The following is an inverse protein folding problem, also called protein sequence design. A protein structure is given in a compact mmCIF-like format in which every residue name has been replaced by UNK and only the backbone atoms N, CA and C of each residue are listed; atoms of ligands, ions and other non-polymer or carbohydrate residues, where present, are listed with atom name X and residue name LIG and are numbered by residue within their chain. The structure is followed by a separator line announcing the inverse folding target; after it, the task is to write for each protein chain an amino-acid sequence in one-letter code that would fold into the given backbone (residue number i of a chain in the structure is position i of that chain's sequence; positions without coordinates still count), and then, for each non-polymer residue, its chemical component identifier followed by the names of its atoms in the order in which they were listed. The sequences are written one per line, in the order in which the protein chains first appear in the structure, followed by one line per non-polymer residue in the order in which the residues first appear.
data_IF_851863737297
#
_entry.id   IF_851863737297
#
_cell.length_a   1.000
_cell.length_b   1.000
_cell.length_c   1.000
_cell.angle_alpha   90.00
_cell.angle_beta   90.00
_cell.angle_gamma   90.00
#
_symmetry.space_group_name_H-M   'P 1'
#
loop_
_entity.id
_entity.type
_entity.pdbx_description
1 polymer ?
#
# COMPACT_ATOMS: atom_id res chain seq x y z
N UNK A 1 -40.55 60.90 4.79
CA UNK A 1 -39.84 61.11 3.57
C UNK A 1 -38.91 59.95 3.95
N UNK A 2 -39.21 58.80 3.07
CA UNK A 2 -39.07 57.16 3.19
C UNK A 2 -37.85 56.80 2.00
N UNK A 3 -36.58 57.12 2.33
CA UNK A 3 -35.58 56.72 1.35
C UNK A 3 -35.73 55.07 1.05
N UNK A 4 -35.19 55.37 -0.43
CA UNK A 4 -34.95 53.68 -1.10
C UNK A 4 -33.39 53.18 -0.38
N UNK A 5 -32.82 54.15 0.39
CA UNK A 5 -31.32 53.60 1.67
C UNK A 5 -31.99 52.68 1.83
N UNK A 6 -32.70 52.50 2.55
CA UNK A 6 -33.12 51.23 3.53
C UNK A 6 -32.71 49.73 2.42
N UNK A 7 -33.93 49.81 1.85
CA UNK A 7 -34.38 48.35 1.04
C UNK A 7 -32.84 48.17 0.26
N UNK A 8 -31.77 49.13 -0.65
CA UNK A 8 -30.50 49.00 -0.64
C UNK A 8 -29.65 47.91 0.47
N UNK A 9 -29.77 48.33 1.51
CA UNK A 9 -28.84 47.71 2.66
C UNK A 9 -29.32 45.86 2.28
N UNK A 10 -30.77 45.52 2.79
CA UNK A 10 -31.13 44.24 2.58
C UNK A 10 -30.33 43.52 0.88
N UNK A 11 -30.79 44.46 0.11
CA UNK A 11 -30.50 43.85 -1.22
C UNK A 11 -28.74 43.56 -1.32
N UNK A 12 -27.89 44.73 -0.61
CA UNK A 12 -26.36 44.48 -0.64
C UNK A 12 -25.92 43.33 0.09
N UNK A 13 -26.55 43.10 1.31
CA UNK A 13 -26.62 41.92 2.22
C UNK A 13 -26.62 40.76 1.99
N UNK A 14 -27.97 40.21 0.85
CA UNK A 14 -28.38 39.53 0.31
C UNK A 14 -27.41 39.15 -0.89
N UNK A 15 -26.89 40.04 -1.99
CA UNK A 15 -26.29 40.06 -2.54
C UNK A 15 -24.59 39.56 -2.52
N UNK A 16 -24.29 40.29 -0.81
CA UNK A 16 -22.82 39.49 -0.88
C UNK A 16 -23.28 38.26 -0.22
N UNK A 17 -24.21 37.75 0.45
CA UNK A 17 -24.28 36.38 1.08
C UNK A 17 -24.37 35.16 -0.41
N UNK A 18 -25.14 35.74 -0.99
CA UNK A 18 -25.37 35.04 -2.34
C UNK A 18 -23.88 34.91 -3.29
N UNK A 19 -23.13 36.15 -3.02
CA UNK A 19 -21.76 36.31 -3.54
C UNK A 19 -21.02 35.30 -2.61
N UNK A 20 -21.27 35.60 -1.39
CA UNK A 20 -19.92 34.85 -0.64
C UNK A 20 -20.21 32.72 -0.85
N UNK A 21 -21.48 32.36 -0.70
CA UNK A 21 -22.17 31.27 -1.42
C UNK A 21 -21.76 30.47 -2.57
N UNK A 22 -22.17 31.87 -3.49
CA UNK A 22 -21.39 31.17 -5.11
C UNK A 22 -20.23 31.24 -5.65
N UNK A 23 -19.15 31.80 -4.02
CA UNK A 23 -17.76 31.64 -4.13
C UNK A 23 -17.12 30.91 -3.13
N UNK A 24 -17.49 30.30 -2.03
CA UNK A 24 -17.50 29.13 -1.38
C UNK A 24 -16.56 28.03 -2.29
N UNK A 25 -17.71 27.45 -2.98
CA UNK A 25 -17.70 26.41 -3.94
C UNK A 25 -16.34 26.25 -4.80
N UNK A 26 -16.43 27.55 -5.71
CA UNK A 26 -15.81 27.69 -6.60
C UNK A 26 -13.77 27.72 -6.75
N UNK A 27 -14.16 28.25 -5.15
CA UNK A 27 -12.35 28.00 -4.75
C UNK A 27 -11.94 26.82 -4.33
N UNK A 28 -12.86 25.69 -4.33
CA UNK A 28 -12.69 24.42 -4.42
C UNK A 28 -12.44 23.38 -5.46
N UNK A 29 -12.75 24.12 -6.28
CA UNK A 29 -12.33 23.75 -7.93
C UNK A 29 -11.01 23.46 -8.50
N UNK A 30 -10.36 24.86 -7.74
CA UNK A 30 -8.52 25.29 -8.29
C UNK A 30 -7.88 24.26 -8.20
N UNK A 31 -8.16 23.74 -6.95
CA UNK A 31 -7.14 22.49 -6.36
C UNK A 31 -7.36 21.24 -7.05
N UNK A 32 -8.88 20.90 -6.93
CA UNK A 32 -8.89 19.57 -8.37
C UNK A 32 -8.02 19.99 -9.83
N UNK A 33 -8.39 20.98 -10.09
CA UNK A 33 -7.75 20.91 -11.63
C UNK A 33 -5.78 20.95 -11.76
N UNK A 34 -5.13 21.08 -10.58
CA UNK A 34 -4.25 20.85 -10.29
C UNK A 34 -3.77 19.19 -10.25
N UNK A 35 -4.77 18.84 -9.85
CA UNK A 35 -4.65 16.98 -10.18
C UNK A 35 -5.59 16.41 -11.27
N UNK A 36 -6.39 17.16 -12.05
CA UNK A 36 -6.98 16.32 -13.04
C UNK A 36 -5.77 17.14 -14.37
N UNK A 37 -5.02 17.99 -14.29
CA UNK A 37 -3.91 18.23 -15.51
C UNK A 37 -2.67 17.33 -15.21
N UNK A 38 -1.91 16.66 -14.14
CA UNK A 38 -1.67 15.87 -14.05
C UNK A 38 -2.07 14.42 -14.27
N UNK A 39 -3.12 14.12 -14.38
CA UNK A 39 -4.06 13.02 -15.01
C UNK A 39 -3.92 12.84 -16.25
N UNK A 40 -3.94 14.01 -17.17
CA UNK A 40 -4.61 14.15 -18.15
C UNK A 40 -2.43 14.28 -18.95
N UNK A 41 -1.97 14.87 -18.10
CA UNK A 41 -0.90 14.73 -18.71
C UNK A 41 -0.04 13.18 -18.48
N UNK A 42 -0.29 12.44 -17.88
CA UNK A 42 -0.10 11.11 -17.46
C UNK A 42 -0.69 10.32 -18.85
N UNK A 43 -1.86 10.58 -18.98
CA UNK A 43 -2.33 9.73 -20.13
C UNK A 43 -1.87 10.52 -21.77
N UNK A 44 -1.65 11.50 -21.77
CA UNK A 44 -1.14 12.38 -23.06
C UNK A 44 0.52 11.62 -23.11
N UNK A 45 1.00 11.55 -22.37
CA UNK A 45 2.48 10.35 -21.73
C UNK A 45 2.32 9.25 -22.50
N UNK A 46 1.05 8.60 -21.90
CA UNK A 46 0.91 7.00 -21.83
C UNK A 46 0.58 7.25 -23.57
N UNK A 47 -0.21 7.74 -24.16
CA UNK A 47 -0.55 7.49 -25.41
C UNK A 47 0.50 7.56 -26.34
N UNK A 48 1.47 8.85 -25.95
CA UNK A 48 2.55 9.12 -26.85
C UNK A 48 3.54 7.68 -27.35
N UNK A 49 3.52 6.83 -25.74
CA UNK A 49 4.62 5.80 -25.30
C UNK A 49 4.02 4.41 -26.16
N UNK A 50 2.51 4.91 -26.04
CA UNK A 50 1.86 3.75 -27.01
C UNK A 50 1.92 3.71 -28.49
N UNK A 51 1.84 5.07 -28.89
CA UNK A 51 2.07 5.39 -30.04
C UNK A 51 3.51 4.86 -30.56
N UNK A 52 4.53 5.54 -30.01
CA UNK A 52 5.98 4.77 -29.94
C UNK A 52 6.27 3.68 -29.96
N UNK A 53 5.40 2.54 -29.37
CA UNK A 53 5.70 1.18 -29.11
C UNK A 53 4.54 0.59 -30.45
N UNK A 54 4.49 0.91 -31.57
CA UNK A 54 3.23 0.67 -32.62
C UNK A 54 4.27 0.12 -33.66
N UNK A 55 5.34 0.74 -33.66
CA UNK A 55 6.05 0.78 -34.64
C UNK A 55 6.83 -0.61 -35.20
N UNK A 56 6.14 -1.54 -35.42
CA UNK A 56 6.52 -3.20 -36.00
C UNK A 56 7.26 -3.96 -35.46
N UNK A 57 7.26 -5.34 -34.87
CA UNK A 57 7.45 -6.37 -35.84
C UNK A 57 6.37 -7.58 -35.84
N UNK A 58 6.13 -7.82 -37.21
CA UNK A 58 5.87 -9.46 -37.38
C UNK A 58 4.82 -9.59 -38.58
N UNK A 59 4.60 -9.73 -39.64
CA UNK A 59 3.77 -10.25 -40.52
C UNK A 59 4.07 -11.45 -41.18
N UNK A 60 5.31 -12.22 -40.75
CA UNK A 60 5.81 -13.54 -41.47
C UNK A 60 5.67 -15.10 -40.84
N UNK A 61 5.12 -15.21 -39.28
CA UNK A 61 5.08 -16.30 -38.56
C UNK A 61 3.81 -16.84 -38.52
N UNK A 62 2.63 -16.46 -38.96
CA UNK A 62 1.15 -16.47 -38.58
C UNK A 62 0.14 -17.41 -39.00
N UNK A 63 0.46 -18.57 -39.63
CA UNK A 63 -0.12 -19.32 -40.18
C UNK A 63 -0.36 -20.85 -39.43
N UNK A 64 0.92 -20.72 -38.61
CA UNK A 64 0.95 -22.00 -37.96
C UNK A 64 0.87 -21.74 -36.31
N UNK A 65 0.66 -20.55 -36.14
CA UNK A 65 0.41 -20.32 -34.87
C UNK A 65 -0.60 -19.64 -34.19
N UNK A 66 -1.85 -19.08 -35.16
CA UNK A 66 -3.10 -19.05 -34.69
C UNK A 66 -3.92 -19.39 -33.70
N UNK A 67 -3.92 -20.77 -33.67
CA UNK A 67 -4.73 -21.68 -32.81
C UNK A 67 -3.83 -21.64 -31.43
N UNK A 68 -2.65 -21.76 -31.13
CA UNK A 68 -2.30 -21.87 -30.17
C UNK A 68 -1.54 -20.56 -29.17
N UNK A 69 -1.27 -19.83 -30.48
CA UNK A 69 -1.12 -18.25 -30.05
C UNK A 69 -2.76 -17.62 -29.31
N UNK A 70 -3.97 -17.80 -29.76
CA UNK A 70 -5.28 -17.52 -28.97
C UNK A 70 -5.06 -18.47 -27.86
N UNK A 71 -4.92 -19.40 -27.65
CA UNK A 71 -5.00 -20.05 -26.35
C UNK A 71 -3.64 -19.60 -25.61
N UNK A 72 -2.62 -19.23 -25.96
CA UNK A 72 -1.98 -18.29 -24.89
C UNK A 72 -2.17 -16.96 -24.64
N UNK A 73 -2.67 -16.80 -26.20
CA UNK A 73 -3.66 -14.93 -25.38
C UNK A 73 -4.82 -14.99 -24.41
N UNK A 74 -5.06 -15.73 -24.23
CA UNK A 74 -6.62 -16.24 -23.44
C UNK A 74 -5.81 -16.58 -22.08
N UNK A 75 -4.29 -17.04 -21.42
CA UNK A 75 -3.79 -16.96 -20.60
C UNK A 75 -3.69 -16.16 -20.11
N UNK A 76 -2.62 -15.56 -21.11
CA UNK A 76 -2.05 -14.11 -21.05
C UNK A 76 -2.83 -13.00 -20.31
N UNK A 77 -3.93 -13.15 -20.92
CA UNK A 77 -5.58 -11.88 -20.26
C UNK A 77 -6.23 -12.41 -19.26
N UNK A 78 -6.03 -13.79 -18.99
CA UNK A 78 -6.17 -14.40 -17.43
C UNK A 78 -5.75 -13.61 -16.55
N UNK A 79 -4.12 -14.00 -16.78
CA UNK A 79 -3.12 -13.76 -15.70
C UNK A 79 -2.84 -12.45 -15.77
N UNK A 80 -3.31 -11.27 -16.69
CA UNK A 80 -3.12 -10.17 -16.71
C UNK A 80 -4.26 -9.35 -15.99
N UNK A 81 -5.35 -10.15 -15.78
CA UNK A 81 -7.06 -9.91 -15.54
C UNK A 81 -6.52 -10.19 -13.26
N UNK A 82 -6.32 -11.58 -13.47
CA UNK A 82 -5.19 -11.75 -12.05
C UNK A 82 -4.86 -11.04 -11.45
N UNK A 83 -3.66 -10.44 -11.89
CA UNK A 83 -2.80 -9.30 -11.54
C UNK A 83 -3.30 -8.27 -11.48
N UNK A 84 -4.00 -7.69 -12.23
CA UNK A 84 -5.01 -6.26 -11.75
C UNK A 84 -5.63 -6.64 -10.66
N UNK A 85 -6.42 -7.82 -10.62
CA UNK A 85 -7.45 -7.60 -9.27
C UNK A 85 -6.38 -8.04 -8.32
N UNK A 86 -5.61 -8.45 -8.12
CA UNK A 86 -4.38 -8.44 -6.74
C UNK A 86 -4.46 -7.17 -6.50
N UNK A 87 -3.84 -6.40 -7.36
CA UNK A 87 -2.72 -5.11 -7.36
C UNK A 87 -4.22 -4.55 -6.86
N UNK A 88 -5.64 -4.00 -7.29
CA UNK A 88 -6.87 -3.58 -6.62
C UNK A 88 -6.83 -3.96 -5.22
N UNK A 89 -6.90 -5.18 -4.94
CA UNK A 89 -7.48 -5.62 -3.67
C UNK A 89 -6.46 -5.20 -2.75
N UNK A 90 -4.82 -5.23 -2.96
CA UNK A 90 -4.11 -4.56 -2.16
C UNK A 90 -4.28 -2.94 -2.68
N UNK A 91 -4.08 -2.22 -3.15
CA UNK A 91 -4.84 -0.87 -3.24
C UNK A 91 -5.84 -0.75 -2.34
N UNK A 92 -7.06 -1.31 -2.72
CA UNK A 92 -8.13 -1.36 -1.57
C UNK A 92 -7.42 -1.58 -0.10
N UNK A 93 -7.10 -2.33 0.20
CA UNK A 93 -6.06 -2.63 1.94
C UNK A 93 -5.61 -1.78 1.92
N UNK A 94 -4.10 -1.05 1.36
CA UNK A 94 -3.74 0.01 1.76
C UNK A 94 -4.64 1.36 1.90
N UNK A 95 -5.74 1.44 0.84
CA UNK A 95 -6.83 2.78 1.29
C UNK A 95 -7.56 2.30 2.46
N UNK A 96 -7.80 1.45 2.92
CA UNK A 96 -8.35 0.45 4.32
C UNK A 96 -7.51 0.68 5.11
N UNK A 97 -6.52 0.82 5.25
CA UNK A 97 -5.10 0.80 6.27
C UNK A 97 -5.16 2.42 6.78
N UNK A 98 -4.89 3.23 5.30
CA UNK A 98 -4.76 4.56 5.25
C UNK A 98 -6.04 5.63 5.54
N UNK A 99 -7.56 4.95 5.81
CA UNK A 99 -8.46 5.21 6.21
C UNK A 99 -8.71 4.91 8.00
N UNK A 100 -8.29 3.84 7.86
CA UNK A 100 -8.49 3.03 9.67
C UNK A 100 -7.11 3.80 10.42
N UNK A 101 -6.44 4.85 9.34
CA UNK A 101 -5.47 5.52 10.72
C UNK A 101 -6.06 6.92 10.90
N UNK A 102 -6.17 6.86 12.24
CA UNK A 102 -6.85 7.65 13.04
C UNK A 102 -6.31 9.36 12.47
N UNK A 103 -4.77 9.59 12.46
CA UNK A 103 -4.60 10.94 11.84
C UNK A 103 -5.54 11.10 10.93
N UNK A 104 -5.42 10.30 9.50
CA UNK A 104 -6.32 10.92 8.22
C UNK A 104 -8.00 11.01 8.69
N UNK A 105 -8.70 10.53 9.27
CA UNK A 105 -10.07 10.72 9.78
C UNK A 105 -10.35 11.83 10.77
N UNK A 106 -9.02 12.17 11.85
CA UNK A 106 -9.29 13.40 12.33
C UNK A 106 -9.21 14.67 11.37
N UNK A 107 -7.88 14.51 10.34
CA UNK A 107 -7.85 15.48 9.58
C UNK A 107 -8.83 15.81 8.61
N UNK A 108 -9.54 15.09 8.50
CA UNK A 108 -10.95 14.83 7.30
C UNK A 108 -11.73 15.67 8.05
N UNK A 109 -12.06 15.15 9.64
CA UNK A 109 -13.32 15.55 10.31
C UNK A 109 -12.70 17.36 10.21
N UNK A 110 -11.85 17.46 10.43
CA UNK A 110 -11.41 19.09 11.09
C UNK A 110 -11.76 20.09 9.65
N UNK A 111 -11.64 19.55 8.45
CA UNK A 111 -11.97 20.21 7.31
C UNK A 111 -13.34 20.32 7.04
N UNK A 112 -14.32 19.73 7.16
CA UNK A 112 -15.56 19.18 7.69
C UNK A 112 -16.03 20.00 8.82
N UNK A 113 -15.87 20.12 9.60
CA UNK A 113 -16.09 21.47 10.75
C UNK A 113 -16.17 22.47 10.79
N UNK A 114 -14.57 22.82 10.14
CA UNK A 114 -13.97 24.23 9.73
C UNK A 114 -15.41 24.59 8.95
N UNK A 115 -15.69 23.92 7.89
CA UNK A 115 -16.74 24.37 6.76
C UNK A 115 -17.94 24.67 7.37
N UNK A 116 -18.63 23.56 7.90
CA UNK A 116 -19.86 23.55 8.50
C UNK A 116 -19.92 25.06 9.67
N UNK A 117 -18.42 24.89 10.27
CA UNK A 117 -18.71 26.70 11.16
C UNK A 117 -18.36 28.06 10.82
N UNK A 118 -17.78 27.49 9.99
CA UNK A 118 -17.61 29.22 8.39
C UNK A 118 -19.13 29.40 7.58
N UNK A 119 -19.96 28.22 7.42
CA UNK A 119 -21.30 28.40 6.64
C UNK A 119 -22.01 29.17 7.79
N UNK A 120 -21.91 27.79 8.77
CA UNK A 120 -23.14 28.88 9.85
C UNK A 120 -22.92 30.38 10.63
N UNK A 121 -21.64 30.37 10.63
CA UNK A 121 -21.39 32.16 10.78
C UNK A 121 -21.74 32.96 10.23
N UNK A 122 -21.66 32.43 8.59
CA UNK A 122 -22.28 33.79 7.73
C UNK A 122 -24.06 33.81 7.56
N UNK A 123 -24.32 32.53 7.91
CA UNK A 123 -25.69 32.64 8.01
C UNK A 123 -26.31 33.38 9.12
N UNK A 124 -25.43 33.44 10.31
CA UNK A 124 -26.05 33.85 11.24
C UNK A 124 -25.52 35.33 11.39
N UNK A 125 -24.66 36.09 10.52
CA UNK A 125 -24.34 37.03 10.27
C UNK A 125 -25.15 37.78 9.46
N UNK A 126 -26.16 36.56 8.52
CA UNK A 126 -26.78 37.06 7.99
C UNK A 126 -28.56 37.46 8.36
N UNK A 127 -28.31 36.78 9.33
CA UNK A 127 -30.00 36.72 10.59
C UNK A 127 -29.67 37.83 11.26
N UNK A 128 -28.55 38.08 11.80
CA UNK A 128 -28.20 39.90 12.68
C UNK A 128 -28.89 40.74 11.73
N UNK A 129 -28.03 40.93 10.54
CA UNK A 129 -28.68 41.88 9.74
C UNK A 129 -30.01 41.71 9.29
N UNK A 130 -30.88 40.90 8.97
CA UNK A 130 -31.47 40.68 8.90
C UNK A 130 -33.04 40.97 10.22
N UNK A 131 -32.03 41.16 11.09
CA UNK A 131 -33.00 41.07 12.83
C UNK A 131 -32.51 42.79 12.80
N UNK A 132 -31.65 42.88 12.76
CA UNK A 132 -31.35 45.16 13.41
C UNK A 132 -32.23 45.73 12.12
N UNK A 133 -32.42 45.24 10.67
CA UNK A 133 -33.34 45.45 9.80
C UNK A 133 -34.67 45.68 10.72
N UNK A 134 -35.25 44.74 11.33
CA UNK A 134 -36.54 44.37 11.48
C UNK A 134 -37.09 45.05 12.52
N UNK A 135 -35.87 44.95 13.81
CA UNK A 135 -35.56 46.45 14.59
C UNK A 135 -36.10 47.09 14.37
N UNK A 136 -35.43 48.12 13.35
CA UNK A 136 -35.87 49.33 13.10
C UNK A 136 -36.89 50.04 12.36
N UNK A 137 -37.52 48.77 12.04
CA UNK A 137 -39.42 49.01 10.99
C UNK A 137 -40.09 48.44 12.68
N UNK A 138 -39.56 47.98 13.84
CA UNK A 138 -40.52 48.22 14.89
C UNK A 138 -40.96 46.50 15.37
N UNK A 139 -40.26 45.47 14.56
CA UNK A 139 -40.17 44.11 14.43
C UNK A 139 -39.87 43.56 15.95
N UNK A 140 -39.98 42.16 16.05
CA UNK A 140 -39.64 42.01 17.06
C UNK A 140 -37.87 41.24 17.41
N UNK A 141 -37.17 41.55 17.78
CA UNK A 141 -35.67 41.10 18.36
C UNK A 141 -35.73 40.00 18.42
N UNK A 142 -36.47 38.46 17.99
CA UNK A 142 -35.69 37.15 18.63
C UNK A 142 -34.56 36.95 17.31
N UNK A 143 -34.82 37.50 16.22
CA UNK A 143 -33.85 37.05 15.33
C UNK A 143 -32.46 37.85 15.53
N UNK A 144 -31.75 38.88 15.72
CA UNK A 144 -30.75 39.49 16.53
C UNK A 144 -30.57 38.60 17.91
N UNK A 145 -30.91 38.43 18.76
CA UNK A 145 -30.73 37.48 19.91
C UNK A 145 -30.11 35.93 19.04
N UNK A 146 -31.52 35.40 18.57
CA UNK A 146 -30.64 33.99 18.06
C UNK A 146 -29.69 33.85 16.90
N UNK A 147 -30.10 34.96 16.27
CA UNK A 147 -28.10 35.33 15.04
C UNK A 147 -26.77 35.34 15.68
N UNK A 148 -27.52 36.39 16.89
CA UNK A 148 -26.04 36.37 17.47
C UNK A 148 -26.09 35.80 18.12
N UNK A 149 -26.50 35.00 18.80
CA UNK A 149 -26.10 33.60 19.82
C UNK A 149 -25.53 32.87 19.08
N UNK A 150 -26.00 32.30 17.69
CA UNK A 150 -25.05 31.40 16.73
C UNK A 150 -23.79 31.81 16.35
N UNK A 151 -23.74 33.06 16.36
CA UNK A 151 -22.67 33.97 15.68
C UNK A 151 -21.05 33.55 16.71
N UNK A 152 -21.76 33.58 17.68
CA UNK A 152 -21.22 33.84 18.90
C UNK A 152 -20.13 32.28 19.57
N UNK A 153 -21.49 31.21 19.13
CA UNK A 153 -21.17 30.23 19.18
C UNK A 153 -19.95 29.46 18.01
N UNK A 154 -20.30 29.64 16.95
CA UNK A 154 -19.42 29.67 15.63
C UNK A 154 -18.30 30.11 15.83
N UNK A 155 -18.40 31.49 16.44
CA UNK A 155 -16.82 31.99 16.54
C UNK A 155 -15.57 31.26 17.73
N UNK A 156 -16.39 30.96 18.96
CA UNK A 156 -15.66 30.32 19.85
C UNK A 156 -15.13 28.95 19.32
N UNK A 157 -16.17 28.43 18.44
CA UNK A 157 -15.72 27.12 17.50
C UNK A 157 -14.47 27.26 17.28
N UNK A 158 -14.65 28.16 16.00
CA UNK A 158 -13.63 28.76 15.62
C UNK A 158 -12.06 28.71 16.03
N UNK A 159 -11.95 29.76 16.93
CA UNK A 159 -11.21 30.31 18.08
C UNK A 159 -10.60 28.84 18.68
N UNK A 160 -11.37 28.12 19.11
CA UNK A 160 -10.90 26.84 19.66
C UNK A 160 -10.14 26.20 18.90
N UNK A 161 -10.57 25.91 16.97
CA UNK A 161 -10.12 24.79 16.23
C UNK A 161 -8.30 25.84 15.83
N UNK A 162 -8.46 26.85 15.94
CA UNK A 162 -7.47 27.84 15.35
C UNK A 162 -6.28 27.54 16.62
N UNK A 163 -6.69 27.64 18.05
CA UNK A 163 -5.83 27.46 18.74
C UNK A 163 -5.15 25.93 19.07
N UNK A 164 -6.43 25.10 18.62
CA UNK A 164 -5.75 23.36 18.84
C UNK A 164 -4.51 23.89 17.40
N UNK A 165 -4.91 24.36 16.33
CA UNK A 165 -3.79 24.63 15.02
C UNK A 165 -2.63 24.53 15.54
N UNK A 166 -2.90 26.03 16.57
CA UNK A 166 -1.32 26.13 16.98
C UNK A 166 -0.58 26.02 17.39
N UNK A 167 -1.68 24.97 18.18
CA UNK A 167 -0.60 24.44 19.40
C UNK A 167 0.00 23.14 18.39
N UNK A 168 -0.95 22.32 17.81
CA UNK A 168 -0.26 21.00 16.89
C UNK A 168 1.20 21.58 16.27
N UNK A 169 0.87 22.87 15.61
CA UNK A 169 2.49 23.76 15.34
C UNK A 169 3.24 23.79 15.85
N UNK A 170 3.04 24.21 16.88
CA UNK A 170 4.00 24.37 17.76
C UNK A 170 4.43 23.63 18.59
N UNK A 171 3.45 22.31 18.79
CA UNK A 171 4.61 20.84 19.15
C UNK A 171 5.44 20.34 18.11
N UNK A 172 4.49 20.18 16.78
CA UNK A 172 5.58 19.80 15.99
C UNK A 172 6.85 20.69 15.42
N UNK A 173 6.93 22.04 15.98
CA UNK A 173 7.58 22.47 15.49
C UNK A 173 8.75 22.89 17.10
N UNK A 174 8.29 22.27 18.02
CA UNK A 174 8.80 21.94 19.48
C UNK A 174 10.09 20.72 18.77
N UNK A 175 9.29 19.52 18.44
CA UNK A 175 9.46 18.36 18.11
C UNK A 175 11.10 18.34 17.18
N UNK A 176 10.49 19.43 16.29
CA UNK A 176 11.94 19.78 14.85
C UNK A 176 12.94 20.66 15.49
N UNK A 177 12.51 21.06 16.46
CA UNK A 177 13.72 22.10 17.22
C UNK A 177 13.78 21.60 18.43
N UNK A 178 13.64 20.02 19.03
CA UNK A 178 14.22 19.23 19.80
C UNK A 178 15.30 18.80 19.20
N UNK A 179 16.44 19.98 20.04
CA UNK A 179 17.68 19.23 19.38
C UNK A 179 18.10 17.99 19.33
N UNK A 180 18.31 17.38 18.17
CA UNK A 180 18.95 15.93 17.73
C UNK A 180 20.04 15.67 18.78
N UNK A 181 19.38 14.80 20.01
CA UNK A 181 20.48 14.77 20.89
C UNK A 181 21.88 14.41 19.88
N UNK A 182 22.72 15.85 20.30
CA UNK A 182 23.70 16.03 20.04
C UNK A 182 24.80 14.73 20.33
N UNK A 183 25.18 13.94 19.18
CA UNK A 183 26.33 12.86 19.84
C UNK A 183 27.51 14.35 20.24
N UNK A 184 28.13 14.11 21.51
CA UNK A 184 28.90 15.28 22.31
C UNK A 184 29.58 15.78 20.85
N UNK A 185 29.28 16.99 20.68
CA UNK A 185 30.46 17.40 19.51
C UNK A 185 31.53 17.33 19.80
N UNK A 186 32.50 16.84 18.94
CA UNK A 186 33.71 16.35 19.13
C UNK A 186 34.55 17.37 19.41
N UNK A 187 34.95 17.79 20.33
CA UNK A 187 35.86 18.97 20.22
C UNK A 187 36.63 18.73 18.96
N UNK A 188 36.81 19.71 18.29
CA UNK A 188 38.15 19.83 17.54
C UNK A 188 39.42 19.57 17.82
N UNK A 189 39.74 18.37 17.94
CA UNK A 189 41.17 18.00 18.63
C UNK A 189 42.01 18.98 17.55
N UNK A 190 42.75 19.79 18.69
CA UNK A 190 44.13 20.76 17.99
C UNK A 190 45.28 20.09 17.00
N UNK A 191 44.70 20.28 15.86
CA UNK A 191 45.86 20.03 14.58
C UNK A 191 46.89 20.23 15.25
N UNK A 192 47.52 19.17 15.73
CA UNK A 192 49.33 19.07 15.50
C UNK A 192 49.65 19.00 13.86
N UNK A 193 50.63 19.25 14.05
CA UNK A 193 51.60 19.80 12.68
C UNK A 193 51.91 18.00 12.60
N UNK A 194 51.74 17.64 11.07
CA UNK A 194 51.29 15.92 11.03
C UNK A 194 52.53 15.67 9.95
N UNK A 195 53.32 16.95 9.95
CA UNK A 195 54.58 16.37 9.18
C UNK A 195 54.45 16.69 7.45
N UNK A 196 55.15 15.98 7.00
CA UNK A 196 55.26 16.03 5.04
C UNK A 196 54.37 15.03 4.92
N UNK A 197 53.06 15.92 3.92
CA UNK A 197 51.74 15.23 3.47
C UNK A 197 52.37 13.75 2.22
N UNK A 198 52.43 12.22 3.17
CA UNK A 198 52.72 11.87 2.40
C UNK A 198 51.00 11.28 2.03
N UNK A 199 51.02 10.70 1.09
CA UNK A 199 49.32 10.35 0.24
C UNK A 199 49.59 8.76 0.64
N UNK A 200 48.63 8.33 1.04
CA UNK A 200 47.73 7.16 1.61
C UNK A 200 46.88 6.57 1.11
N UNK A 201 46.64 6.20 0.26
CA UNK A 201 45.31 5.38 -0.51
C UNK A 201 43.88 5.19 0.68
N UNK A 202 43.15 5.83 1.02
CA UNK A 202 42.21 5.98 2.15
C UNK A 202 41.29 4.31 1.85
N UNK A 203 41.32 3.95 2.52
CA UNK A 203 39.82 2.56 1.90
C UNK A 203 38.51 3.46 1.73
N UNK A 204 37.60 2.57 1.20
CA UNK A 204 36.52 3.20 0.89
C UNK A 204 35.73 2.94 2.50
N UNK A 205 35.23 4.21 3.12
CA UNK A 205 33.77 3.84 3.87
C UNK A 205 32.59 2.67 4.01
N UNK A 206 32.54 2.05 5.00
CA UNK A 206 32.02 0.79 4.78
C UNK A 206 30.36 1.07 4.39
N UNK A 207 30.17 0.43 3.39
CA UNK A 207 28.64 0.30 3.33
C UNK A 207 27.34 0.69 4.23
N UNK A 208 26.87 1.57 4.46
CA UNK A 208 25.92 1.56 5.38
C UNK A 208 25.03 0.38 5.68
N UNK A 209 24.49 -0.77 4.49
CA UNK A 209 23.51 -0.94 5.08
C UNK A 209 24.47 -2.61 5.41
N UNK A 210 25.74 -2.51 6.11
CA UNK A 210 26.20 -4.37 6.54
C UNK A 210 26.60 -3.02 7.95
N UNK A 211 26.75 -1.97 8.25
CA UNK A 211 26.39 -1.28 9.62
C UNK A 211 25.30 -1.39 10.49
N UNK A 212 25.37 -1.92 11.25
CA UNK A 212 24.42 -2.46 12.50
C UNK A 212 23.86 -1.34 13.30
N UNK A 213 22.70 -0.82 13.05
CA UNK A 213 21.73 -0.04 13.45
C UNK A 213 21.99 1.38 12.90
N UNK A 214 22.17 1.35 11.25
CA UNK A 214 22.00 2.34 10.64
C UNK A 214 20.34 2.45 9.65
N UNK A 215 19.92 3.03 9.36
CA UNK A 215 18.53 3.48 8.60
C UNK A 215 18.74 2.79 7.27
N UNK A 216 19.54 1.95 6.75
CA UNK A 216 20.29 1.43 5.55
C UNK A 216 19.35 -0.06 6.07
N UNK A 217 20.47 -0.44 7.01
CA UNK A 217 20.69 -1.72 7.93
C UNK A 217 19.35 -2.16 7.87
N UNK A 218 18.49 -1.28 8.68
CA UNK A 218 17.16 -1.55 8.79
C UNK A 218 15.98 -1.86 8.09
N UNK A 219 16.12 -1.03 6.75
CA UNK A 219 15.43 -0.66 5.85
C UNK A 219 15.58 -2.45 5.23
N UNK A 220 16.64 -2.64 4.91
CA UNK A 220 17.20 -4.25 4.41
C UNK A 220 17.27 -5.17 5.00
N UNK A 221 16.84 -5.09 6.74
CA UNK A 221 16.27 -6.45 7.31
C UNK A 221 14.91 -6.51 7.20
N UNK A 222 14.05 -5.43 7.02
CA UNK A 222 12.38 -5.22 6.72
C UNK A 222 12.16 -5.79 5.41
N UNK A 223 13.01 -5.44 4.26
CA UNK A 223 12.88 -6.47 3.03
C UNK A 223 13.17 -8.09 2.94
N UNK A 224 14.17 -8.19 4.04
CA UNK A 224 14.58 -9.57 3.98
C UNK A 224 13.57 -10.19 4.66
N UNK A 225 12.76 -10.10 5.76
CA UNK A 225 11.96 -10.19 6.84
C UNK A 225 10.68 -10.93 5.91
N UNK A 226 10.38 -9.71 4.94
CA UNK A 226 9.39 -10.08 3.82
C UNK A 226 9.75 -11.05 3.17
N UNK A 227 10.73 -11.38 2.20
CA UNK A 227 11.16 -12.17 1.59
C UNK A 227 11.29 -13.14 1.98
N UNK A 228 11.78 -13.88 3.04
CA UNK A 228 11.47 -14.89 4.12
C UNK A 228 10.49 -15.57 4.55
N UNK A 229 9.32 -14.58 4.60
CA UNK A 229 7.73 -14.59 4.81
C UNK A 229 7.20 -15.06 3.49
N UNK A 230 7.62 -14.70 2.35
CA UNK A 230 6.98 -15.07 1.09
C UNK A 230 7.53 -16.66 0.35
N UNK A 231 9.29 -16.97 0.92
CA UNK A 231 9.33 -17.94 0.42
C UNK A 231 8.39 -18.84 1.41
N UNK A 232 8.56 -18.62 2.98
CA UNK A 232 7.50 -19.64 3.90
C UNK A 232 6.80 -19.78 3.12
N UNK A 233 5.68 -19.01 2.78
CA UNK A 233 4.50 -19.04 2.42
C UNK A 233 4.01 -19.87 0.86
N UNK A 234 5.17 -19.75 0.07
CA UNK A 234 5.27 -20.80 -1.27
C UNK A 234 5.80 -22.41 -0.80
N UNK A 235 6.56 -22.77 0.20
CA UNK A 235 7.06 -23.67 0.90
C UNK A 235 5.60 -24.42 1.32
N UNK A 236 4.59 -23.78 1.94
CA UNK A 236 3.37 -23.99 2.75
C UNK A 236 2.51 -24.59 1.92
N UNK A 237 2.56 -23.92 0.58
CA UNK A 237 1.48 -23.80 -0.80
C UNK A 237 2.21 -25.26 -1.49
N UNK A 238 3.45 -25.26 -1.71
CA UNK A 238 3.80 -26.83 -1.97
C UNK A 238 3.80 -27.86 -1.42
N UNK A 239 3.25 -27.74 0.04
CA UNK A 239 3.46 -28.74 0.65
C UNK A 239 1.76 -29.05 0.74
N UNK A 240 0.92 -28.16 0.79
CA UNK A 240 -0.89 -28.69 0.74
C UNK A 240 -0.70 -29.33 -0.80
N UNK A 241 -0.26 -28.88 -1.83
CA UNK A 241 -0.19 -29.57 -2.97
C UNK A 241 0.14 -30.96 -2.85
N UNK A 242 1.49 -30.89 -2.30
CA UNK A 242 1.89 -32.71 -2.44
C UNK A 242 0.85 -33.57 -1.31
N UNK A 243 0.59 -32.88 -0.46
CA UNK A 243 -0.56 -33.58 0.38
C UNK A 243 -1.68 -33.58 -0.34
N UNK A 244 -2.63 -33.19 -1.09
CA UNK A 244 -3.39 -32.89 -2.26
C UNK A 244 -3.34 -33.83 -3.33
N UNK A 245 -2.39 -34.10 -3.58
CA UNK A 245 -1.80 -35.60 -4.45
C UNK A 245 -0.91 -36.22 -3.89
N UNK A 246 -1.05 -36.25 -2.79
CA UNK A 246 -0.64 -38.04 -2.34
C UNK A 246 -1.49 -38.68 -2.42
N UNK A 247 -0.70 -39.72 -3.28
CA UNK A 247 -1.42 -40.93 -3.22
C UNK A 247 -2.11 -41.70 -1.58
N UNK A 248 -3.51 -42.17 -1.75
CA UNK A 248 -4.06 -42.69 -0.30
C UNK A 248 -3.11 -43.49 -0.11
N UNK A 249 -2.66 -43.47 1.59
CA UNK A 249 -1.72 -44.18 2.22
C UNK A 249 -1.80 -45.71 1.77
N UNK A 250 -0.65 -45.96 1.38
CA UNK A 250 -0.74 -47.76 1.10
C UNK A 250 -1.79 -48.48 2.60
N UNK A 251 -3.09 -49.21 2.05
CA UNK A 251 -3.04 -49.81 3.26
C UNK A 251 -2.69 -51.04 4.34
N UNK A 252 -2.27 -50.36 5.38
CA UNK A 252 -1.22 -51.29 6.15
C UNK A 252 -2.12 -52.89 5.86
N UNK A 253 -2.00 -53.66 5.55
CA UNK A 253 -1.61 -54.73 5.26
C UNK A 253 -1.53 -55.10 6.90
N UNK A 254 -2.71 -56.19 7.36
CA UNK A 254 -2.46 -56.49 8.81
C UNK A 254 -0.98 -56.90 8.93
N UNK A 255 0.33 -56.46 9.55
CA UNK A 255 1.23 -57.38 10.09
C UNK A 255 0.75 -58.52 10.76
N UNK A 256 0.79 -59.67 10.05
CA UNK A 256 0.88 -61.32 10.75
C UNK A 256 0.83 -60.97 12.13
N UNK A 257 0.29 -60.81 12.99
CA UNK A 257 0.59 -61.06 14.46
C UNK A 257 1.02 -62.86 14.48
N UNK A 258 1.93 -62.78 14.78
CA UNK A 258 2.36 -64.06 14.71
C UNK A 258 1.52 -65.49 15.58
N UNK A 259 0.41 -65.98 15.28
CA UNK A 259 -0.30 -67.14 15.77
C UNK A 259 -0.63 -67.91 14.96
N UNK A 260 -0.19 -68.21 13.62
CA UNK A 260 -0.44 -69.31 12.78
C UNK A 260 0.85 -69.39 12.22
N UNK A 261 1.35 -71.25 12.69
CA UNK A 261 2.28 -71.86 12.44
C UNK A 261 2.16 -71.91 10.77
N UNK A 262 3.03 -71.54 10.11
CA UNK A 262 3.51 -71.81 8.68
C UNK A 262 2.91 -72.86 8.31
N UNK A 263 1.94 -73.10 7.71
CA UNK A 263 1.68 -74.46 6.88
C UNK A 263 2.60 -74.09 5.62
N UNK A 264 3.56 -74.92 5.91
CA UNK A 264 4.69 -75.45 4.56
C UNK A 264 4.41 -75.76 3.25
N UNK A 265 4.66 -74.82 2.70
CA UNK A 265 4.38 -75.21 0.73
C UNK A 265 4.78 -76.32 0.63
N UNK A 266 4.32 -77.02 -0.24
CA UNK A 266 4.91 -78.11 -1.01
C UNK A 266 6.50 -78.18 -1.64
N UNK A 267 6.60 -76.85 -1.99
CA UNK A 267 7.98 -76.49 -2.97
C UNK A 267 8.85 -75.87 -1.81
N UNK A 268 8.77 -75.43 -0.46
CA UNK A 268 9.34 -75.38 0.49
C UNK A 268 10.21 -76.45 0.64
N UNK A 269 10.17 -77.69 0.55
CA UNK A 269 10.97 -79.15 0.37
C UNK A 269 12.26 -79.17 -0.80
N UNK A 270 11.44 -78.24 -1.62
CA UNK A 270 12.60 -78.45 -2.79
C UNK A 270 13.63 -77.07 -1.98
N UNK A 271 14.57 -77.52 -2.13
CA UNK A 271 15.92 -77.14 -1.76
C UNK A 271 16.04 -75.72 -2.33
N UNK A 272 16.06 -74.51 -2.14
CA UNK A 272 16.59 -73.38 -2.32
C UNK A 272 18.03 -73.49 -3.41
N UNK A 273 17.79 -73.43 -4.72
CA UNK A 273 18.47 -73.87 -5.37
C UNK A 273 19.46 -71.84 -5.38
N UNK A 274 20.26 -72.34 -4.90
CA UNK A 274 21.84 -70.98 -4.43
C UNK A 274 22.03 -70.36 -6.62
N UNK A 275 21.19 -69.28 -6.66
CA UNK A 275 21.55 -68.41 -8.34
C UNK A 275 23.34 -68.43 -8.53
N UNK A 276 23.95 -68.50 -7.48
CA UNK A 276 25.53 -68.46 -7.13
C UNK A 276 25.73 -69.69 -8.06
N UNK A 277 25.17 -71.14 -7.52
CA UNK A 277 25.73 -72.21 -7.87
C UNK A 277 25.73 -72.46 -9.97
N UNK A 278 24.21 -72.36 -9.74
CA UNK A 278 23.64 -72.25 -11.12
C UNK A 278 25.00 -71.45 -12.25
N UNK A 279 24.81 -70.21 -11.38
CA UNK A 279 25.85 -69.45 -12.58
C UNK A 279 27.24 -70.02 -12.51
N UNK A 280 27.97 -70.61 -11.80
CA UNK A 280 29.17 -71.09 -11.92
C UNK A 280 29.31 -72.76 -12.76
N UNK A 281 28.23 -73.07 -12.55
CA UNK A 281 27.67 -74.17 -13.92
C UNK A 281 27.73 -73.84 -14.96
N UNK A 282 27.04 -73.00 -15.31
CA UNK A 282 26.79 -72.34 -16.64
C UNK A 282 27.78 -72.05 -17.67
N UNK A 283 29.16 -70.91 -16.45
CA UNK A 283 30.18 -70.76 -16.57
C UNK A 283 30.80 -71.78 -16.93
N UNK A 284 31.26 -73.50 -16.26
CA UNK A 284 31.93 -74.16 -16.39
C UNK A 284 31.65 -74.81 -17.95
N UNK A 285 29.99 -74.65 -18.23
CA UNK A 285 29.84 -75.38 -19.50
C UNK A 285 30.07 -74.51 -20.58
N UNK A 286 30.15 -73.39 -20.41
CA UNK A 286 30.54 -72.27 -21.82
C UNK A 286 32.04 -72.53 -22.08
N UNK A 287 32.84 -72.96 -20.47
CA UNK A 287 34.20 -72.55 -20.77
C UNK A 287 34.22 -74.44 -21.85
N UNK A 288 33.99 -75.10 -21.52
CA UNK A 288 34.28 -76.45 -22.15
C UNK A 288 34.26 -76.19 -23.57
N UNK A 289 32.63 -75.62 -23.96
CA UNK A 289 32.59 -75.38 -25.19
C UNK A 289 33.62 -74.64 -25.97
N UNK A 290 33.75 -73.67 -25.60
CA UNK A 290 35.19 -73.14 -26.31
C UNK A 290 36.11 -73.86 -26.20
N UNK A 291 36.42 -74.63 -25.63
CA UNK A 291 37.77 -75.36 -25.58
C UNK A 291 37.57 -76.44 -26.60
N UNK A 292 36.98 -76.91 -27.20
CA UNK A 292 36.77 -77.94 -28.23
C UNK A 292 36.06 -77.25 -29.54
#
# INVERSE_FOLDING_TARGET
MNGPVLSGGVIVLVAALLWLLYFLPSWRGQHQYDAAERNALRLNRALRVLAETSEAPREVQLELNARTALAQQRLAKRLQAEREQAELQRLREQLAATRADPAFRRARARRRTRLTATVLLVLALGAVGLGVWQLVEGGTSILLWAGGAVAVLALGMLQRMTAVARRAARRAARAAAAPAVAAPVREEAELHDQGPRTWTPRSLPEPLVSVNGTRAHAARATIDAQALAREAARAAELQRRVEELAPPAPVELPTPVEEHPAQESPYARMGYVDDAEIEAHVRRLLARRAAG
#
